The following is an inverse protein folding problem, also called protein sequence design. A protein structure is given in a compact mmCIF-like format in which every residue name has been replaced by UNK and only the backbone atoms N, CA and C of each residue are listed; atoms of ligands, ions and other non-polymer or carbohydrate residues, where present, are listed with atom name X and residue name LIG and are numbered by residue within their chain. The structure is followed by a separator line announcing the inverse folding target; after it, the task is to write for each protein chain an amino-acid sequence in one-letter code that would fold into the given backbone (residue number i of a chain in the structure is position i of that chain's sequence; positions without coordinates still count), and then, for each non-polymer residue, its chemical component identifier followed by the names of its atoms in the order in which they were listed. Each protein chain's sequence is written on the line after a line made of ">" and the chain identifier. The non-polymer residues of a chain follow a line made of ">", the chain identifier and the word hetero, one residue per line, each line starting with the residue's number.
data_IF_406197420184
#
_entry.id   IF_406197420184
#
_cell.length_a   1.000
_cell.length_b   1.000
_cell.length_c   1.000
_cell.angle_alpha   90.00
_cell.angle_beta   90.00
_cell.angle_gamma   90.00
#
_symmetry.space_group_name_H-M   'P 1'
#
loop_
_entity.id
_entity.type
_entity.pdbx_description
1 polymer ?
#
# COMPACT_ATOMS: atom_id res chain seq x y z
N UNK A 1 -13.06 15.31 -28.83
CA UNK A 1 -12.12 14.19 -29.86
C UNK A 1 -10.96 14.63 -30.96
N UNK A 2 -9.88 14.16 -30.83
CA UNK A 2 -9.14 14.86 -31.81
C UNK A 2 -8.47 13.34 -32.68
N UNK A 3 -8.66 13.53 -33.91
CA UNK A 3 -7.91 12.52 -35.05
C UNK A 3 -7.05 13.27 -35.09
N UNK A 4 -5.75 12.71 -35.59
CA UNK A 4 -4.74 13.07 -36.28
C UNK A 4 -4.94 12.96 -37.96
N UNK A 5 -4.43 13.82 -38.37
CA UNK A 5 -4.67 14.20 -39.96
C UNK A 5 -4.30 12.97 -40.39
N UNK A 6 -3.31 12.00 -39.77
CA UNK A 6 -2.76 10.98 -40.91
C UNK A 6 -3.93 9.37 -40.90
N UNK A 7 -5.10 10.14 -39.50
CA UNK A 7 -5.71 8.85 -39.95
C UNK A 7 -5.51 7.75 -38.77
N UNK A 8 -4.13 8.22 -38.19
CA UNK A 8 -3.70 6.62 -37.62
C UNK A 8 -3.96 6.67 -35.96
N UNK A 9 -4.25 8.02 -35.44
CA UNK A 9 -4.01 7.99 -34.10
C UNK A 9 -5.32 9.25 -33.72
N UNK A 10 -5.50 9.09 -32.67
CA UNK A 10 -6.91 9.51 -31.84
C UNK A 10 -6.63 9.81 -30.24
N UNK A 11 -7.44 10.90 -29.88
CA UNK A 11 -7.20 11.28 -28.62
C UNK A 11 -8.30 11.94 -28.09
N UNK A 12 -8.78 11.67 -26.61
CA UNK A 12 -10.06 12.41 -26.25
C UNK A 12 -9.54 12.83 -24.72
N UNK A 13 -9.12 14.12 -24.94
CA UNK A 13 -9.14 14.88 -23.70
C UNK A 13 -10.04 16.01 -23.46
N UNK A 14 -9.77 15.77 -21.72
CA UNK A 14 -10.33 16.52 -20.97
C UNK A 14 -9.75 17.43 -19.89
N UNK A 15 -9.67 18.60 -19.98
CA UNK A 15 -8.82 19.82 -19.33
C UNK A 15 -9.67 19.75 -18.26
N UNK A 16 -9.55 19.88 -16.87
CA UNK A 16 -10.44 20.33 -15.89
C UNK A 16 -9.42 20.23 -14.22
N UNK A 17 -9.84 20.96 -13.90
CA UNK A 17 -9.02 21.11 -12.03
C UNK A 17 -9.49 19.67 -11.33
N UNK A 18 -10.66 19.27 -11.21
CA UNK A 18 -11.29 18.16 -11.19
C UNK A 18 -12.11 17.25 -12.25
N UNK A 19 -11.83 16.06 -12.36
CA UNK A 19 -12.71 15.15 -12.99
C UNK A 19 -13.26 14.05 -12.36
N UNK A 20 -14.68 13.77 -12.48
CA UNK A 20 -15.12 12.90 -11.23
C UNK A 20 -15.79 12.22 -12.13
N UNK A 21 -16.25 10.73 -11.72
CA UNK A 21 -17.41 9.66 -12.29
C UNK A 21 -18.44 9.67 -11.55
N UNK A 22 -20.01 10.02 -11.34
CA UNK A 22 -20.59 10.29 -10.37
C UNK A 22 -21.50 8.50 -10.39
N UNK A 23 -21.61 7.92 -9.67
CA UNK A 23 -23.07 6.96 -9.43
C UNK A 23 -23.53 7.09 -8.19
N UNK A 24 -25.30 6.66 -8.53
CA UNK A 24 -25.82 6.86 -7.08
C UNK A 24 -26.00 4.93 -6.58
N UNK A 25 -25.87 4.98 -5.18
CA UNK A 25 -25.55 3.88 -4.49
C UNK A 25 -26.69 4.65 -3.49
N UNK A 26 -27.94 3.45 -3.58
CA UNK A 26 -29.02 3.56 -2.68
C UNK A 26 -29.54 5.11 -2.68
N UNK A 27 -29.05 5.63 -3.75
CA UNK A 27 -29.98 7.03 -3.47
C UNK A 27 -28.55 8.38 -3.29
N UNK A 28 -27.34 7.92 -2.98
CA UNK A 28 -26.26 8.63 -2.58
C UNK A 28 -25.46 8.49 -3.87
N UNK A 29 -25.29 9.68 -4.27
CA UNK A 29 -24.03 10.12 -4.84
C UNK A 29 -22.70 9.71 -4.41
N UNK A 30 -21.97 8.76 -5.06
CA UNK A 30 -20.76 8.01 -4.87
C UNK A 30 -19.54 8.40 -6.15
N UNK A 31 -18.39 8.93 -5.72
CA UNK A 31 -17.35 8.78 -7.33
C UNK A 31 -16.46 7.41 -7.09
N UNK A 32 -16.70 6.35 -7.99
CA UNK A 32 -15.69 5.33 -7.69
C UNK A 32 -14.74 5.79 -8.34
N UNK A 33 -14.58 6.85 -9.17
CA UNK A 33 -13.09 7.32 -9.91
C UNK A 33 -12.81 9.05 -9.93
N UNK A 34 -12.25 9.29 -9.92
CA UNK A 34 -11.63 10.99 -10.11
C UNK A 34 -10.49 11.02 -10.02
N UNK A 35 -10.17 12.30 -10.60
CA UNK A 35 -9.19 13.10 -10.69
C UNK A 35 -9.09 14.23 -10.34
N UNK A 36 -8.27 14.63 -9.29
CA UNK A 36 -8.01 16.12 -8.44
C UNK A 36 -6.46 16.06 -8.11
N UNK A 37 -5.69 17.24 -8.81
CA UNK A 37 -4.66 18.38 -7.91
C UNK A 37 -3.35 17.35 -8.36
N UNK A 38 -4.08 16.66 -9.78
CA UNK A 38 -3.09 15.87 -10.16
C UNK A 38 -2.41 14.06 -9.84
N UNK A 39 -3.64 13.65 -9.13
CA UNK A 39 -3.62 12.47 -8.34
C UNK A 39 -5.18 11.45 -9.18
N UNK A 40 -5.27 10.49 -9.22
CA UNK A 40 -6.14 9.35 -9.47
C UNK A 40 -6.93 8.79 -8.36
N UNK A 41 -8.12 9.15 -7.70
CA UNK A 41 -8.84 8.26 -7.01
C UNK A 41 -9.36 7.14 -7.15
N UNK A 42 -9.76 6.27 -6.65
CA UNK A 42 -10.15 5.05 -7.05
C UNK A 42 -11.03 4.36 -5.51
N UNK A 43 -12.06 4.53 -5.39
CA UNK A 43 -12.99 4.03 -3.76
C UNK A 43 -12.53 2.68 -3.75
N UNK A 44 -12.62 1.83 -5.28
CA UNK A 44 -12.71 0.53 -4.76
C UNK A 44 -12.08 0.03 -6.14
N UNK A 45 -11.47 -0.85 -6.20
CA UNK A 45 -10.62 -1.30 -7.49
C UNK A 45 -10.55 -3.14 -7.20
N UNK A 46 -11.07 -3.62 -8.16
CA UNK A 46 -10.82 -5.34 -8.57
C UNK A 46 -9.96 -4.94 -9.63
N UNK A 47 -8.50 -5.30 -8.95
CA UNK A 47 -7.53 -5.59 -9.90
C UNK A 47 -7.15 -7.01 -10.76
N UNK A 48 -7.30 -7.01 -12.11
CA UNK A 48 -6.67 -8.01 -12.40
C UNK A 48 -5.31 -8.33 -11.97
N UNK A 49 -5.27 -9.85 -11.95
CA UNK A 49 -4.17 -10.97 -11.62
C UNK A 49 -2.88 -10.10 -12.34
N UNK A 50 -1.74 -9.93 -11.77
CA UNK A 50 -0.03 -9.41 -12.35
C UNK A 50 -0.75 -8.42 -12.80
N UNK A 51 -1.50 -7.66 -12.43
CA UNK A 51 -1.32 -6.12 -12.99
C UNK A 51 -0.59 -5.09 -11.82
N UNK A 52 -0.13 -5.58 -10.59
CA UNK A 52 0.09 -4.71 -9.56
C UNK A 52 1.61 -5.56 -9.00
N UNK A 53 2.50 -4.46 -9.90
CA UNK A 53 3.81 -4.10 -10.01
C UNK A 53 4.90 -3.62 -9.23
N UNK A 54 6.35 -4.07 -8.78
CA UNK A 54 7.22 -2.85 -8.08
C UNK A 54 6.61 -1.32 -8.20
N UNK A 55 6.48 -0.95 -9.07
CA UNK A 55 6.04 0.33 -9.62
C UNK A 55 4.78 1.15 -9.02
N UNK A 56 4.24 -0.21 -8.99
CA UNK A 56 2.99 0.32 -8.10
C UNK A 56 2.50 -0.22 -6.39
N UNK A 57 3.55 -0.84 -5.93
CA UNK A 57 3.73 -0.64 -4.34
C UNK A 57 4.82 0.22 -4.00
N UNK A 58 4.76 1.48 -2.98
CA UNK A 58 5.76 2.01 -2.76
C UNK A 58 6.52 1.56 -1.68
N UNK A 59 7.53 2.24 -0.91
CA UNK A 59 8.67 1.36 -0.32
C UNK A 59 8.70 0.43 0.37
N UNK A 60 7.06 0.33 0.84
CA UNK A 60 6.61 -1.07 2.01
C UNK A 60 4.83 -0.86 1.94
N UNK A 61 4.85 -2.11 2.45
CA UNK A 61 3.52 -2.33 2.90
C UNK A 61 2.82 -2.52 3.99
N UNK A 62 1.98 -1.96 4.82
CA UNK A 62 1.94 -1.65 6.10
C UNK A 62 0.32 -1.91 6.74
N UNK A 63 0.11 -1.98 7.74
CA UNK A 63 -1.20 -1.89 8.68
C UNK A 63 -1.16 -0.43 8.98
N UNK A 64 -2.58 0.14 8.60
CA UNK A 64 -2.88 1.65 8.76
C UNK A 64 -2.27 2.14 10.18
N UNK A 65 -2.29 1.06 11.28
CA UNK A 65 -1.97 1.22 12.72
C UNK A 65 0.03 1.33 13.34
N UNK A 66 0.58 1.11 11.71
CA UNK A 66 2.15 0.91 12.60
C UNK A 66 2.39 2.03 12.72
N UNK A 67 3.52 1.58 14.15
CA UNK A 67 4.09 2.30 14.80
C UNK A 67 5.39 1.54 15.21
N UNK A 68 6.62 2.12 14.62
CA UNK A 68 7.58 0.76 14.43
C UNK A 68 8.15 0.64 16.02
N UNK A 69 8.04 -0.27 16.39
CA UNK A 69 8.90 -1.81 17.72
C UNK A 69 7.44 -1.39 18.50
N UNK A 70 6.31 -0.85 18.03
CA UNK A 70 5.13 -0.78 19.03
C UNK A 70 3.94 -1.77 18.54
N UNK A 71 3.42 -0.99 17.29
CA UNK A 71 2.38 -2.03 16.87
C UNK A 71 1.97 -1.82 15.54
N UNK A 72 1.26 -2.50 14.70
CA UNK A 72 1.10 -3.13 13.37
C UNK A 72 1.94 -3.92 13.04
N UNK A 73 2.43 -3.88 11.48
CA UNK A 73 2.90 -4.55 10.98
C UNK A 73 3.51 -4.00 9.27
N UNK A 74 4.97 -3.93 9.28
CA UNK A 74 5.24 -3.56 7.78
C UNK A 74 6.20 -4.35 7.30
N UNK A 75 6.25 -4.58 5.59
CA UNK A 75 6.86 -5.39 4.77
C UNK A 75 7.79 -4.41 4.02
N UNK A 76 9.13 -4.24 4.09
CA UNK A 76 9.87 -3.10 3.71
C UNK A 76 10.04 -3.81 2.21
N UNK A 77 10.42 -2.97 1.09
CA UNK A 77 11.25 -3.45 -0.26
C UNK A 77 12.81 -3.62 0.10
N UNK A 78 13.48 -3.82 1.39
CA UNK A 78 14.38 -4.41 1.73
C UNK A 78 14.38 -5.59 1.73
N UNK A 79 13.11 -6.22 2.20
CA UNK A 79 13.28 -7.80 2.76
C UNK A 79 12.74 -7.70 4.45
N UNK A 80 13.23 -6.46 4.80
CA UNK A 80 12.47 -6.38 6.52
C UNK A 80 11.28 -6.76 6.65
N UNK A 81 10.62 -7.53 7.59
CA UNK A 81 9.17 -7.92 7.90
C UNK A 81 8.99 -7.76 9.86
N UNK A 82 8.80 -6.68 10.17
CA UNK A 82 8.40 -6.58 11.56
C UNK A 82 6.75 -6.85 11.59
N UNK A 83 6.47 -7.38 12.82
CA UNK A 83 5.02 -7.38 13.24
C UNK A 83 5.33 -7.05 14.74
N UNK A 84 4.22 -6.38 14.95
CA UNK A 84 4.17 -5.80 16.90
C UNK A 84 2.55 -6.57 16.84
N UNK A 85 2.30 -6.22 18.18
CA UNK A 85 1.00 -6.15 18.25
C UNK A 85 -0.22 -5.39 17.76
N UNK A 86 -1.48 -5.61 18.15
CA UNK A 86 -2.48 -4.21 17.84
C UNK A 86 -2.29 -3.20 18.80
N UNK A 87 -1.71 -3.17 19.64
CA UNK A 87 -1.63 -1.81 20.32
C UNK A 87 0.14 -1.91 21.47
N UNK A 88 0.97 -0.98 21.73
CA UNK A 88 1.69 -1.29 22.38
C UNK A 88 2.20 -2.42 23.53
N UNK A 89 3.56 -2.84 23.51
CA UNK A 89 3.56 -3.99 24.49
C UNK A 89 3.23 -5.43 24.69
N UNK A 90 2.74 -5.61 23.44
CA UNK A 90 2.15 -7.38 23.10
C UNK A 90 3.26 -8.18 22.28
N UNK A 91 4.62 -7.47 22.64
CA UNK A 91 5.82 -8.32 22.31
C UNK A 91 5.96 -8.01 20.57
N UNK A 92 6.84 -8.51 19.72
CA UNK A 92 7.15 -8.10 18.46
C UNK A 92 7.98 -9.05 18.05
N UNK A 93 7.90 -9.25 16.57
CA UNK A 93 9.00 -9.68 15.75
C UNK A 93 9.58 -9.83 15.10
N UNK A 94 10.98 -9.48 14.33
CA UNK A 94 11.05 -9.46 12.86
C UNK A 94 11.95 -10.30 12.25
N UNK A 95 11.89 -9.82 10.82
CA UNK A 95 12.48 -11.15 9.86
C UNK A 95 13.43 -10.31 8.67
N UNK A 96 14.40 -10.62 8.71
CA UNK A 96 15.58 -10.21 7.88
C UNK A 96 15.93 -11.57 6.82
N UNK A 97 16.75 -10.92 6.26
CA UNK A 97 17.48 -11.76 5.12
C UNK A 97 18.40 -12.56 5.86
N UNK A 98 19.16 -12.35 7.14
CA UNK A 98 20.12 -13.06 8.05
C UNK A 98 19.06 -13.42 9.28
N UNK A 99 18.26 -13.29 9.79
CA UNK A 99 17.68 -13.74 11.03
C UNK A 99 16.28 -13.72 11.15
N UNK A 100 15.77 -14.42 11.99
CA UNK A 100 14.64 -14.14 12.61
C UNK A 100 14.61 -14.20 14.06
N UNK A 101 13.74 -13.04 14.92
CA UNK A 101 13.55 -12.56 16.12
C UNK A 101 12.30 -12.52 16.49
N UNK A 102 12.32 -12.72 18.18
CA UNK A 102 11.05 -12.81 18.54
C UNK A 102 11.47 -11.81 20.16
N UNK A 103 10.99 -10.87 20.29
CA UNK A 103 10.41 -10.53 21.85
C UNK A 103 9.25 -10.81 22.49
N UNK A 104 9.48 -10.92 23.29
CA UNK A 104 7.95 -11.04 24.90
C UNK A 104 7.22 -9.56 25.17
N UNK A 105 6.79 -8.99 26.06
CA UNK A 105 5.90 -8.37 26.38
C UNK A 105 6.51 -7.34 26.77
N UNK A 106 7.57 -8.02 27.60
CA UNK A 106 8.68 -6.88 28.16
C UNK A 106 9.96 -6.79 27.94
N UNK A 107 10.15 -6.79 26.22
CA UNK A 107 11.20 -6.95 25.43
C UNK A 107 12.34 -7.20 25.49
N UNK A 108 12.25 -8.49 25.87
CA UNK A 108 13.08 -9.52 26.27
C UNK A 108 13.03 -10.32 24.86
N UNK A 109 14.54 -10.63 24.39
CA UNK A 109 14.38 -10.78 23.42
C UNK A 109 14.44 -12.44 23.51
N UNK A 110 13.52 -14.10 22.87
CA UNK A 110 13.26 -15.14 23.61
C UNK A 110 13.86 -15.80 22.35
N UNK A 111 13.66 -15.23 21.50
CA UNK A 111 14.55 -16.39 20.04
C UNK A 111 14.96 -15.34 19.31
N UNK A 112 16.01 -16.11 18.51
CA UNK A 112 17.14 -15.81 17.56
C UNK A 112 17.20 -17.27 16.93
N UNK A 113 17.18 -16.67 15.27
CA UNK A 113 17.46 -17.83 14.61
C UNK A 113 18.17 -17.22 13.28
N UNK A 114 19.45 -18.20 12.91
CA UNK A 114 20.15 -17.29 11.77
C UNK A 114 21.31 -16.86 12.39
N UNK A 115 21.69 -15.80 11.39
CA UNK A 115 22.80 -14.91 12.08
C UNK A 115 22.37 -14.71 13.52
N UNK A 116 23.29 -14.69 14.86
CA UNK A 116 23.41 -14.55 16.34
C UNK A 116 23.83 -13.04 16.42
N UNK A 117 24.80 -12.73 15.22
CA UNK A 117 25.34 -11.02 15.55
C UNK A 117 24.05 -9.94 15.02
N UNK A 118 23.50 -10.28 14.64
CA UNK A 118 22.09 -9.33 14.02
C UNK A 118 21.51 -8.71 14.98
#
# INVERSE_FOLDING_TARGET
>A
LQVDPSGVSSQFVVRADTFMLLNLNNGTPVSPFSVSGGQTFVSSAFIQDGTITNAKIGEYISSTNYIAGQQGWILKKDGTFEINGVVPGQGRSMMTNRSMRFWDVNNVKRVQIGDLSE
#
